data_IF_909662779694
#
_entry.id   IF_909662779694
#
_cell.length_a   1.000
_cell.length_b   1.000
_cell.length_c   1.000
_cell.angle_alpha   90.00
_cell.angle_beta   90.00
_cell.angle_gamma   90.00
#
_symmetry.space_group_name_H-M   'P 1'
#
loop_
_entity.id
_entity.type
_entity.pdbx_description
1 polymer ?
#
# COMPACT_ATOMS: atom_id res chain seq x y z
N UNK A 1 -19.94 6.48 -32.89
CA UNK A 1 -18.64 5.78 -32.78
C UNK A 1 -17.76 6.54 -33.71
N UNK A 2 -17.30 7.79 -32.95
CA UNK A 2 -16.31 8.27 -33.87
C UNK A 2 -15.25 7.23 -34.75
N UNK A 3 -14.37 7.02 -35.79
CA UNK A 3 -13.26 6.35 -36.51
C UNK A 3 -12.10 6.93 -35.44
N UNK A 4 -11.64 5.15 -34.75
CA UNK A 4 -10.18 5.80 -34.05
C UNK A 4 -9.17 6.58 -34.96
N UNK A 5 -8.55 7.90 -34.52
CA UNK A 5 -7.59 8.37 -35.30
C UNK A 5 -6.52 7.40 -35.14
N UNK A 6 -5.84 6.88 -36.87
CA UNK A 6 -4.69 6.25 -36.89
C UNK A 6 -4.07 6.85 -36.84
N UNK A 7 -2.89 6.41 -35.28
CA UNK A 7 -1.65 6.83 -34.88
C UNK A 7 -0.71 6.56 -36.34
N UNK A 8 -0.16 7.29 -36.67
CA UNK A 8 0.66 7.07 -37.90
C UNK A 8 2.54 6.53 -37.04
N UNK A 9 2.71 5.61 -36.59
CA UNK A 9 3.25 4.69 -36.08
C UNK A 9 4.94 4.86 -36.47
N UNK A 10 5.39 5.47 -37.77
CA UNK A 10 6.25 5.33 -38.31
C UNK A 10 6.84 7.11 -38.39
N UNK A 11 6.19 7.86 -38.07
CA UNK A 11 6.69 8.92 -37.42
C UNK A 11 7.02 9.37 -36.73
N UNK A 12 6.94 8.58 -35.27
CA UNK A 12 7.72 9.18 -33.57
C UNK A 12 8.73 8.94 -34.04
N UNK A 13 9.41 9.99 -34.21
CA UNK A 13 11.12 9.99 -34.13
C UNK A 13 11.45 10.17 -32.94
N UNK A 14 12.67 9.35 -32.74
CA UNK A 14 13.35 9.36 -31.25
C UNK A 14 13.47 10.74 -30.75
N UNK A 15 13.45 11.76 -31.25
CA UNK A 15 13.99 13.19 -31.20
C UNK A 15 12.71 13.92 -30.74
N UNK A 16 11.72 13.71 -31.21
CA UNK A 16 9.91 14.26 -31.22
C UNK A 16 8.79 14.21 -30.02
N UNK A 17 9.08 14.51 -28.43
CA UNK A 17 8.46 14.50 -27.70
C UNK A 17 6.58 15.01 -27.74
N UNK A 18 6.36 15.91 -29.15
CA UNK A 18 5.51 16.23 -29.18
C UNK A 18 4.07 15.13 -30.03
N UNK A 19 4.58 14.05 -30.39
CA UNK A 19 3.95 12.84 -31.12
C UNK A 19 4.18 11.53 -30.15
N UNK A 20 4.16 11.80 -29.15
CA UNK A 20 3.80 10.65 -28.45
C UNK A 20 2.12 10.09 -27.80
N UNK A 21 2.14 9.10 -27.87
CA UNK A 21 0.29 8.50 -27.44
C UNK A 21 0.62 7.52 -26.51
N UNK A 22 -0.46 7.35 -25.62
CA UNK A 22 -0.54 6.49 -25.10
C UNK A 22 -1.53 4.94 -25.40
N UNK A 23 -0.95 3.74 -24.99
CA UNK A 23 -2.02 2.53 -25.48
C UNK A 23 -2.44 2.30 -23.93
N UNK A 24 -3.85 1.81 -24.11
CA UNK A 24 -4.61 1.06 -23.20
C UNK A 24 -4.59 -0.13 -23.38
N UNK A 25 -4.16 -1.03 -22.36
CA UNK A 25 -4.24 -2.39 -22.69
C UNK A 25 -4.65 -2.99 -21.57
N UNK A 26 -4.86 -4.50 -21.70
CA UNK A 26 -5.48 -5.67 -20.66
C UNK A 26 -4.28 -6.59 -20.70
N UNK A 27 -4.44 -6.97 -19.19
CA UNK A 27 -4.13 -8.31 -18.79
C UNK A 27 -4.40 -9.46 -18.36
N UNK A 28 -4.81 -10.54 -18.97
CA UNK A 28 -5.51 -11.49 -18.67
C UNK A 28 -4.88 -12.64 -18.07
N UNK A 29 -5.34 -12.97 -16.58
CA UNK A 29 -4.84 -14.68 -16.39
C UNK A 29 -5.77 -15.65 -16.50
N UNK A 30 -4.74 -16.74 -17.46
CA UNK A 30 -5.63 -17.26 -18.04
C UNK A 30 -6.38 -18.71 -16.99
N UNK A 31 -5.52 -18.83 -15.99
CA UNK A 31 -6.57 -20.01 -15.51
C UNK A 31 -7.33 -19.20 -14.22
N UNK A 32 -7.21 -18.21 -14.12
CA UNK A 32 -8.20 -17.12 -13.00
C UNK A 32 -9.47 -16.32 -14.00
N UNK A 33 -9.21 -16.55 -15.23
CA UNK A 33 -9.96 -15.06 -15.91
C UNK A 33 -9.93 -14.25 -15.76
N UNK A 34 -9.29 -13.53 -14.44
CA UNK A 34 -9.24 -11.94 -14.08
C UNK A 34 -8.76 -11.23 -14.67
N UNK A 35 -8.98 -10.26 -15.13
CA UNK A 35 -8.72 -8.73 -15.93
C UNK A 35 -7.76 -7.88 -15.31
N UNK A 36 -6.91 -7.34 -15.55
CA UNK A 36 -5.95 -5.85 -15.34
C UNK A 36 -5.61 -5.37 -16.24
N UNK A 37 -6.26 -4.02 -16.29
CA UNK A 37 -6.49 -2.92 -17.62
C UNK A 37 -5.38 -1.63 -16.96
N UNK A 38 -4.58 -1.60 -17.77
CA UNK A 38 -3.41 -0.50 -17.62
C UNK A 38 -3.06 0.43 -18.65
N UNK A 39 -2.60 1.54 -18.23
CA UNK A 39 -1.97 2.42 -19.36
C UNK A 39 -0.50 2.97 -19.89
N UNK A 40 0.12 2.95 -20.66
CA UNK A 40 1.34 2.70 -21.22
C UNK A 40 1.82 4.00 -22.14
N UNK A 41 2.63 5.18 -21.95
CA UNK A 41 3.13 6.02 -22.69
C UNK A 41 3.91 4.99 -24.02
N UNK A 42 3.96 5.05 -25.12
CA UNK A 42 4.35 5.11 -26.33
C UNK A 42 6.06 5.08 -26.15
N UNK A 43 6.49 5.90 -25.63
CA UNK A 43 7.63 6.03 -25.43
C UNK A 43 8.28 6.99 -23.83
N UNK A 44 9.50 6.78 -23.65
CA UNK A 44 9.87 7.26 -22.13
C UNK A 44 11.20 8.21 -22.45
N UNK A 45 11.36 8.92 -21.39
CA UNK A 45 12.82 9.68 -21.55
C UNK A 45 13.26 8.77 -20.71
N UNK A 46 14.77 8.47 -21.11
CA UNK A 46 16.14 8.10 -20.63
C UNK A 46 17.03 8.24 -21.16
N UNK A 47 18.13 8.62 -19.92
CA UNK A 47 19.12 8.85 -20.51
C UNK A 47 19.43 10.35 -21.95
N UNK A 48 18.18 11.33 -21.93
CA UNK A 48 18.04 12.83 -22.75
C UNK A 48 17.98 12.15 -23.82
N UNK A 49 16.84 11.16 -24.23
CA UNK A 49 16.97 10.36 -25.58
C UNK A 49 15.43 9.61 -25.57
N UNK A 50 14.22 10.12 -26.31
CA UNK A 50 13.33 9.01 -25.94
C UNK A 50 13.47 7.25 -26.35
N UNK A 51 12.65 6.78 -25.69
CA UNK A 51 12.86 5.43 -26.18
C UNK A 51 11.81 4.54 -26.58
N UNK A 52 10.82 3.71 -27.42
CA UNK A 52 9.90 2.79 -27.69
C UNK A 52 9.76 2.55 -26.28
N UNK A 53 8.47 2.01 -25.63
CA UNK A 53 8.36 2.00 -24.18
C UNK A 53 6.83 0.76 -24.46
N UNK A 54 5.88 1.24 -24.24
CA UNK A 54 4.20 0.99 -24.41
C UNK A 54 4.30 0.12 -23.76
N UNK A 55 3.30 -0.59 -24.27
CA UNK A 55 2.32 -1.56 -23.49
C UNK A 55 3.14 -3.40 -23.19
N UNK A 56 3.96 -3.36 -24.14
CA UNK A 56 4.74 -4.91 -23.97
C UNK A 56 5.64 -4.40 -22.75
N UNK A 57 6.20 -3.29 -22.80
CA UNK A 57 7.82 -2.93 -21.82
C UNK A 57 6.96 -2.75 -20.49
N UNK A 58 5.62 -2.39 -20.13
CA UNK A 58 5.31 -1.80 -19.05
C UNK A 58 5.02 -3.62 -18.32
N UNK A 59 4.48 -4.31 -19.04
CA UNK A 59 3.87 -6.02 -18.57
C UNK A 59 4.86 -6.29 -18.04
N UNK A 60 6.53 -6.18 -18.90
CA UNK A 60 7.61 -6.92 -18.85
C UNK A 60 8.11 -6.38 -17.18
N UNK A 61 7.71 -4.52 -17.03
CA UNK A 61 7.84 -4.13 -15.87
C UNK A 61 6.94 -4.78 -15.00
N UNK A 62 6.08 -5.11 -14.82
CA UNK A 62 4.88 -5.64 -14.07
C UNK A 62 5.99 -7.60 -13.51
N UNK A 63 6.36 -7.80 -14.52
CA UNK A 63 6.67 -9.28 -14.28
C UNK A 63 8.33 -8.64 -13.37
N UNK A 64 9.10 -7.62 -13.60
CA UNK A 64 9.74 -7.23 -13.14
C UNK A 64 9.75 -7.23 -11.80
N UNK A 65 8.55 -6.33 -11.28
CA UNK A 65 8.19 -5.89 -10.74
C UNK A 65 7.58 -6.95 -9.24
N UNK A 66 6.95 -8.23 -10.28
CA UNK A 66 6.56 -9.42 -9.20
C UNK A 66 7.88 -10.09 -8.60
N UNK A 67 8.80 -10.50 -9.09
CA UNK A 67 9.54 -10.78 -8.37
C UNK A 67 10.93 -9.95 -8.15
N UNK A 68 10.86 -9.05 -7.71
CA UNK A 68 11.73 -7.83 -7.22
C UNK A 68 11.71 -8.24 -5.36
N UNK A 69 12.65 -8.11 -4.72
CA UNK A 69 12.97 -8.27 -3.50
C UNK A 69 12.39 -6.87 -2.51
N UNK A 70 12.33 -6.17 -3.56
CA UNK A 70 11.78 -4.50 -2.73
C UNK A 70 10.71 -4.35 -2.44
N UNK A 71 10.80 -4.50 -0.68
CA UNK A 71 9.45 -4.53 0.38
C UNK A 71 7.58 -3.97 0.17
N UNK A 72 8.10 -2.47 -1.25
CA UNK A 72 6.44 -1.99 -1.33
C UNK A 72 6.10 -2.16 -2.14
N UNK A 73 6.46 -3.69 -2.87
CA UNK A 73 5.38 -3.63 -4.12
C UNK A 73 4.41 -5.15 -4.58
N UNK A 74 3.75 -5.05 -3.11
CA UNK A 74 2.27 -5.81 -3.02
C UNK A 74 0.98 -5.14 -3.68
N UNK A 75 1.43 -5.45 -5.50
CA UNK A 75 0.32 -5.00 -6.50
C UNK A 75 -0.29 -6.22 -6.17
N UNK A 76 -1.65 -6.21 -6.51
CA UNK A 76 -2.71 -7.90 -6.54
C UNK A 76 -1.88 -8.14 -7.97
N UNK A 77 -1.67 -7.55 -9.28
CA UNK A 77 -1.90 -8.43 -10.10
C UNK A 77 -0.09 -8.73 -9.73
N UNK A 78 0.82 -8.30 -9.27
CA UNK A 78 2.64 -8.96 -9.01
C UNK A 78 1.88 -10.27 -8.02
N UNK A 79 0.97 -10.22 -7.06
CA UNK A 79 1.07 -11.14 -6.32
C UNK A 79 0.38 -12.49 -7.45
N UNK A 80 -0.79 -12.06 -8.18
CA UNK A 80 -0.80 -12.91 -9.19
C UNK A 80 -0.10 -13.74 -10.20
N UNK A 81 0.97 -12.97 -10.58
CA UNK A 81 1.73 -13.13 -11.49
C UNK A 81 2.79 -14.16 -10.43
N UNK A 82 3.45 -14.11 -9.54
CA UNK A 82 4.40 -14.65 -8.45
C UNK A 82 3.08 -16.78 -8.25
N UNK A 83 1.65 -16.19 -8.53
CA UNK A 83 0.99 -17.24 -7.90
C UNK A 83 0.75 -18.04 -9.03
N UNK A 84 0.31 -17.99 -10.01
CA UNK A 84 0.00 -18.72 -11.55
C UNK A 84 1.33 -18.50 -12.73
N UNK A 85 2.44 -18.13 -12.24
CA UNK A 85 3.30 -17.89 -13.09
C UNK A 85 3.50 -17.13 -14.16
N UNK A 86 4.19 -16.62 -14.97
CA UNK A 86 4.28 -15.48 -16.12
C UNK A 86 3.73 -15.97 -17.52
N UNK A 87 3.82 -17.53 -17.70
CA UNK A 87 3.16 -18.15 -18.88
C UNK A 87 1.33 -18.04 -19.06
N UNK A 88 1.04 -17.57 -17.87
CA UNK A 88 -0.22 -17.95 -17.63
C UNK A 88 -0.87 -16.39 -17.95
N UNK A 89 -0.32 -15.59 -18.40
CA UNK A 89 -0.86 -13.86 -18.55
C UNK A 89 -0.15 -13.44 -19.95
N UNK A 90 -1.72 -13.33 -20.53
CA UNK A 90 -1.40 -12.88 -21.91
C UNK A 90 -1.86 -11.01 -21.63
N UNK A 91 -1.17 -10.54 -22.24
CA UNK A 91 -1.24 -9.18 -22.75
C UNK A 91 -1.58 -8.78 -24.14
N UNK A 92 -2.63 -7.90 -24.08
CA UNK A 92 -2.80 -7.02 -25.67
C UNK A 92 -3.20 -5.67 -25.38
N UNK A 93 -3.49 -5.35 -26.06
CA UNK A 93 -3.31 -3.75 -26.22
C UNK A 93 -4.92 -3.56 -27.21
N UNK A 94 -5.98 -2.95 -26.41
CA UNK A 94 -7.09 -2.02 -26.56
C UNK A 94 -7.49 -1.25 -27.62
N UNK A 95 -6.82 -0.06 -26.91
CA UNK A 95 -6.76 1.07 -27.61
C UNK A 95 -5.47 2.03 -27.66
N UNK A 96 -5.27 2.41 -28.64
CA UNK A 96 -4.25 3.56 -28.66
C UNK A 96 -5.04 5.11 -28.81
N UNK A 97 -4.71 5.99 -27.59
CA UNK A 97 -5.22 7.46 -27.48
C UNK A 97 -4.20 8.70 -27.47
N UNK A 98 -4.47 9.54 -27.09
CA UNK A 98 -3.86 10.76 -27.08
C UNK A 98 -3.39 11.10 -25.60
N UNK A 99 -2.13 11.52 -25.36
CA UNK A 99 -1.96 11.13 -23.40
C UNK A 99 -2.40 11.83 -22.52
N UNK A 100 -3.34 12.76 -22.96
CA UNK A 100 -4.59 13.80 -22.35
C UNK A 100 -5.38 13.31 -21.79
N UNK A 101 -6.23 11.59 -22.60
CA UNK A 101 -7.03 11.30 -22.72
C UNK A 101 -7.11 9.84 -22.36
N UNK A 102 -5.67 9.55 -21.56
CA UNK A 102 -5.29 8.00 -21.26
C UNK A 102 -5.81 7.58 -19.66
N UNK A 103 -6.39 9.17 -19.37
CA UNK A 103 -6.86 8.37 -17.82
C UNK A 103 -8.17 8.29 -18.04
N UNK A 104 -8.96 8.71 -18.69
CA UNK A 104 -10.25 8.60 -19.05
C UNK A 104 -10.29 7.41 -19.40
N UNK A 105 -9.98 7.26 -20.68
CA UNK A 105 -9.96 5.79 -21.25
C UNK A 105 -9.78 4.65 -20.53
N UNK A 106 -8.89 4.53 -19.89
CA UNK A 106 -8.64 3.82 -18.88
C UNK A 106 -9.29 3.32 -17.87
N UNK A 107 -10.00 4.50 -17.35
CA UNK A 107 -11.26 4.10 -16.56
C UNK A 107 -12.57 3.62 -17.04
N UNK A 108 -12.87 4.26 -18.59
CA UNK A 108 -13.63 3.40 -19.38
C UNK A 108 -13.51 2.14 -19.57
N UNK A 109 -12.15 1.36 -19.63
CA UNK A 109 -12.07 0.37 -19.82
C UNK A 109 -12.26 -0.53 -18.75
N UNK A 110 -11.56 -0.23 -17.48
CA UNK A 110 -11.98 -0.89 -16.41
C UNK A 110 -12.96 -0.81 -16.06
N UNK A 111 -14.14 -0.32 -16.39
CA UNK A 111 -15.44 -0.09 -15.98
C UNK A 111 -16.25 -1.18 -17.03
N UNK A 112 -16.26 -1.31 -18.32
CA UNK A 112 -16.43 -2.11 -18.99
C UNK A 112 -16.06 -3.74 -19.31
N UNK A 113 -14.95 -4.12 -18.52
CA UNK A 113 -14.71 -5.20 -18.61
C UNK A 113 -14.11 -5.52 -16.94
N UNK A 114 -15.11 -4.84 -15.93
CA UNK A 114 -15.02 -5.49 -14.64
C UNK A 114 -13.78 -5.93 -14.26
N UNK A 115 -12.91 -5.35 -14.34
CA UNK A 115 -11.87 -5.52 -13.92
C UNK A 115 -11.42 -5.48 -12.63
N UNK A 116 -11.81 -4.41 -11.84
CA UNK A 116 -11.66 -3.81 -10.66
C UNK A 116 -12.54 -4.63 -9.62
N UNK A 117 -11.12 -5.02 -8.62
CA UNK A 117 -11.68 -5.68 -7.20
C UNK A 117 -12.92 -6.04 -6.54
N UNK A 118 -13.22 -6.95 -6.15
CA UNK A 118 -12.73 -8.28 -6.51
C UNK A 118 -12.64 -9.26 -7.71
N UNK A 119 -13.76 -8.91 -8.76
CA UNK A 119 -13.74 -9.24 -9.94
C UNK A 119 -12.03 -9.05 -10.71
N UNK A 120 -11.71 -8.11 -10.40
CA UNK A 120 -10.34 -7.92 -11.55
C UNK A 120 -9.31 -8.33 -10.78
N UNK A 121 -7.90 -7.13 -11.09
CA UNK A 121 -6.94 -6.82 -10.61
C UNK A 121 -6.63 -5.36 -9.98
N UNK A 122 -7.10 -4.78 -10.81
CA UNK A 122 -7.35 -3.47 -10.79
C UNK A 122 -7.74 -2.90 -9.04
N UNK A 123 -7.19 -2.60 -8.51
CA UNK A 123 -7.25 -1.67 -7.15
C UNK A 123 -7.86 -0.79 -6.95
N UNK A 124 -8.29 -0.18 -8.01
CA UNK A 124 -8.25 1.51 -8.25
C UNK A 124 -9.57 1.55 -9.75
N UNK A 125 -10.19 2.53 -9.71
CA UNK A 125 -11.02 3.41 -10.66
C UNK A 125 -10.01 3.85 -12.06
N UNK A 126 -8.96 3.77 -11.83
CA UNK A 126 -7.49 4.18 -13.23
C UNK A 126 -7.57 5.63 -12.79
N UNK A 127 -6.69 6.26 -13.70
CA UNK A 127 -6.63 7.55 -13.91
C UNK A 127 -5.83 8.17 -12.63
N UNK A 128 -5.34 9.38 -12.65
CA UNK A 128 -4.36 9.79 -11.64
C UNK A 128 -4.99 10.18 -10.34
N UNK A 129 -6.36 10.21 -10.65
CA UNK A 129 -6.95 10.60 -9.13
C UNK A 129 -7.22 9.03 -8.53
N UNK A 130 -6.35 9.09 -7.56
CA UNK A 130 -6.03 7.98 -6.56
C UNK A 130 -7.34 7.45 -5.71
N UNK A 131 -8.54 7.24 -6.35
CA UNK A 131 -9.19 6.67 -5.47
C UNK A 131 -9.75 5.07 -5.26
N UNK A 132 -9.30 4.31 -3.86
CA UNK A 132 -9.66 3.10 -4.02
C UNK A 132 -10.97 3.18 -3.72
N UNK A 133 -11.51 1.55 -4.68
CA UNK A 133 -12.64 0.87 -4.24
C UNK A 133 -12.65 1.02 -2.91
N UNK A 134 -14.42 0.81 -2.46
CA UNK A 134 -14.63 0.69 -0.82
C UNK A 134 -14.49 -0.40 -0.45
N UNK A 135 -14.52 -2.05 -1.44
CA UNK A 135 -13.81 -2.96 -1.25
C UNK A 135 -12.40 -2.71 -0.64
N UNK A 136 -11.71 -2.51 -1.55
CA UNK A 136 -9.98 -1.85 -1.41
C UNK A 136 -9.79 -1.64 -0.13
N UNK A 137 -10.62 -0.37 -0.21
CA UNK A 137 -10.29 0.60 1.56
C UNK A 137 -11.07 -0.18 2.75
N UNK A 138 -11.90 -0.87 2.70
CA UNK A 138 -12.19 -2.03 3.26
C UNK A 138 -11.44 -3.18 3.89
N UNK A 139 -10.62 -3.37 2.79
CA UNK A 139 -9.45 -4.77 2.41
C UNK A 139 -8.19 -4.16 3.21
N UNK A 140 -7.79 -3.12 3.09
CA UNK A 140 -6.42 -2.54 3.60
C UNK A 140 -6.76 -2.45 5.28
N UNK A 141 -8.19 -1.55 5.48
CA UNK A 141 -8.33 -1.27 6.60
C UNK A 141 -8.42 -2.76 7.41
N UNK A 142 -9.36 -4.03 7.06
CA UNK A 142 -9.13 -4.92 7.94
C UNK A 142 -8.40 -5.64 8.24
N UNK A 143 -6.90 -5.61 7.13
CA UNK A 143 -5.60 -5.96 7.02
C UNK A 143 -4.74 -5.10 8.55
N UNK A 144 -4.98 -3.83 8.01
CA UNK A 144 -4.23 -3.19 9.40
C UNK A 144 -4.97 -3.75 10.97
N UNK A 145 -6.32 -3.43 10.74
CA UNK A 145 -6.30 -3.95 12.24
C UNK A 145 -6.38 -5.22 12.69
N UNK A 146 -6.61 -6.27 12.10
CA UNK A 146 -5.89 -7.54 12.13
C UNK A 146 -4.47 -7.57 12.47
N UNK A 147 -3.77 -6.79 11.41
CA UNK A 147 -1.74 -6.69 12.33
C UNK A 147 -1.76 -5.99 13.05
N UNK A 148 -2.27 -4.93 13.46
CA UNK A 148 -2.43 -4.30 14.98
C UNK A 148 -2.79 -4.85 16.05
N UNK A 149 -4.16 -6.10 16.14
CA UNK A 149 -4.39 -6.76 17.01
C UNK A 149 -3.68 -7.95 17.42
N UNK A 150 -3.46 -8.52 16.08
CA UNK A 150 -2.01 -9.66 16.51
C UNK A 150 -0.99 -9.11 17.09
N UNK A 151 -0.54 -8.41 16.65
CA UNK A 151 0.81 -7.59 17.42
C UNK A 151 0.35 -7.10 18.69
N UNK A 152 -0.51 -6.10 19.48
CA UNK A 152 -1.29 -6.47 20.69
C UNK A 152 -1.11 -7.62 21.23
N UNK A 153 -1.64 -8.17 20.62
CA UNK A 153 -2.02 -10.01 21.34
C UNK A 153 -0.07 -10.56 21.63
N UNK A 154 0.61 -10.93 20.70
CA UNK A 154 1.71 -10.66 21.10
C UNK A 154 2.87 -10.15 21.88
N UNK A 155 2.60 -9.03 22.27
CA UNK A 155 3.07 -8.52 23.00
C UNK A 155 2.61 -8.84 24.72
N UNK A 156 1.52 -8.94 24.33
CA UNK A 156 0.83 -8.85 26.07
C UNK A 156 0.94 -10.82 26.32
N UNK A 157 1.53 -11.45 25.25
CA UNK A 157 2.05 -12.91 25.94
C UNK A 157 3.03 -13.14 26.45
N UNK A 158 3.89 -12.22 25.66
CA UNK A 158 5.30 -12.01 26.17
C UNK A 158 5.67 -11.44 27.47
N UNK A 159 4.76 -10.78 27.73
CA UNK A 159 4.94 -10.15 29.41
C UNK A 159 4.40 -11.24 30.30
N UNK A 160 5.52 -11.79 31.19
CA UNK A 160 5.22 -13.01 31.87
C UNK A 160 4.70 -12.71 32.96
N UNK A 161 5.53 -11.94 34.19
CA UNK A 161 4.86 -10.96 35.42
C UNK A 161 5.27 -9.40 35.36
N UNK A 162 4.65 -9.08 36.00
CA UNK A 162 4.89 -7.87 36.49
C UNK A 162 5.31 -7.58 37.96
N UNK A 163 6.45 -7.05 38.25
CA UNK A 163 7.26 -7.31 39.89
C UNK A 163 6.12 -6.67 40.51
N UNK A 164 6.06 -7.04 41.96
CA UNK A 164 5.74 -5.80 42.94
C UNK A 164 5.98 -4.56 43.37
N UNK A 165 6.89 -4.49 43.01
CA UNK A 165 7.84 -3.16 42.76
C UNK A 165 7.42 -2.47 41.27
N UNK A 166 6.69 -2.16 41.50
CA UNK A 166 6.08 -0.99 39.79
C UNK A 166 6.92 0.11 39.94
N UNK A 167 7.22 1.18 41.20
CA UNK A 167 7.94 2.30 40.84
C UNK A 167 9.39 1.72 39.63
N UNK A 168 9.99 0.82 39.83
CA UNK A 168 11.09 0.86 38.99
C UNK A 168 10.53 0.61 37.49
N UNK A 169 9.61 0.70 36.89
CA UNK A 169 8.90 0.46 35.35
C UNK A 169 8.31 2.17 35.01
N UNK A 170 8.68 2.84 36.10
CA UNK A 170 8.46 4.52 35.75
C UNK A 170 9.42 5.16 35.97
N UNK A 171 9.57 5.98 34.79
CA UNK A 171 11.06 6.50 34.51
C UNK A 171 10.64 8.19 34.00
N UNK A 172 11.86 8.88 34.76
CA UNK A 172 11.07 10.76 34.45
C UNK A 172 11.35 10.84 32.98
N UNK A 173 10.23 11.65 32.14
CA UNK A 173 10.11 11.96 30.88
C UNK A 173 10.55 13.77 30.90
N UNK A 174 11.80 14.05 30.51
CA UNK A 174 12.68 14.80 29.95
C UNK A 174 12.57 15.83 28.97
N UNK A 175 11.75 16.83 28.93
CA UNK A 175 12.53 17.95 27.46
C UNK A 175 13.50 19.08 28.02
N UNK A 176 13.95 19.42 27.21
CA UNK A 176 14.84 20.79 27.12
C UNK A 176 15.42 21.07 29.15
N UNK A 177 15.71 19.90 29.32
CA UNK A 177 16.71 19.83 30.81
C UNK A 177 15.48 19.91 31.78
N UNK A 178 14.31 20.19 31.32
CA UNK A 178 13.44 20.33 32.04
C UNK A 178 12.42 18.88 32.66
N UNK A 179 12.06 18.23 34.08
CA UNK A 179 10.95 17.19 33.72
C UNK A 179 9.75 17.60 33.67
N UNK A 180 8.88 17.23 32.84
CA UNK A 180 7.38 16.95 32.81
C UNK A 180 6.51 16.16 32.35
N UNK A 181 6.99 15.16 33.05
CA UNK A 181 6.23 13.86 32.94
C UNK A 181 6.96 12.74 33.77
N UNK A 182 6.11 11.49 33.61
CA UNK A 182 6.50 10.36 33.53
C UNK A 182 6.36 9.35 32.32
N UNK A 183 6.91 8.23 32.57
CA UNK A 183 6.88 7.08 31.22
C UNK A 183 6.98 5.92 31.79
N UNK A 184 5.83 4.85 31.50
CA UNK A 184 6.16 3.55 31.78
C UNK A 184 7.02 2.95 30.86
N UNK A 185 7.83 2.29 31.00
CA UNK A 185 8.52 1.11 29.90
C UNK A 185 8.20 -0.46 30.39
N UNK A 186 7.47 -1.33 30.07
CA UNK A 186 7.47 -2.60 30.53
C UNK A 186 7.28 -3.52 28.96
N UNK A 187 8.23 -4.22 28.98
CA UNK A 187 8.47 -5.63 27.95
C UNK A 187 8.32 -5.11 26.40
N UNK A 188 8.50 -3.78 25.94
CA UNK A 188 8.20 -2.99 24.82
C UNK A 188 7.14 -2.41 24.59
N UNK A 189 6.31 -2.00 26.04
CA UNK A 189 5.26 -1.43 25.82
C UNK A 189 5.55 0.11 26.21
N UNK A 190 5.45 1.29 25.94
CA UNK A 190 5.99 2.58 26.42
C UNK A 190 4.75 3.06 26.27
N UNK A 191 4.49 3.71 27.27
CA UNK A 191 3.25 4.95 28.16
C UNK A 191 3.85 6.06 28.44
N UNK A 192 3.13 7.11 28.33
CA UNK A 192 3.84 8.53 28.25
C UNK A 192 3.04 9.07 29.37
N UNK A 193 2.83 9.59 30.48
CA UNK A 193 2.16 10.78 31.22
C UNK A 193 2.96 11.82 31.78
N UNK A 194 2.03 12.69 30.84
CA UNK A 194 2.29 14.32 31.69
C UNK A 194 2.13 15.10 30.54
N UNK A 195 2.49 16.63 30.83
CA UNK A 195 2.05 17.52 29.80
C UNK A 195 2.41 19.15 30.54
N UNK A 196 2.78 19.87 29.92
CA UNK A 196 2.42 21.07 31.05
C UNK A 196 2.01 21.79 31.50
N UNK A 197 0.72 21.17 31.57
CA UNK A 197 -0.11 21.60 32.47
C UNK A 197 -0.70 20.93 33.54
N UNK A 198 -0.19 19.38 33.85
CA UNK A 198 -0.28 18.17 34.31
C UNK A 198 0.53 18.55 35.87
N UNK A 199 0.02 18.65 37.05
CA UNK A 199 1.33 18.39 37.92
C UNK A 199 2.11 16.68 37.78
N UNK A 200 3.34 17.14 38.30
CA UNK A 200 4.02 15.84 37.93
C UNK A 200 3.65 14.69 39.49
N UNK A 201 2.97 14.79 40.21
CA UNK A 201 2.93 13.73 41.05
C UNK A 201 1.76 13.40 40.29
N UNK A 202 0.51 13.82 39.86
CA UNK A 202 -0.78 13.85 39.06
C UNK A 202 -0.44 12.57 37.86
N UNK A 203 0.43 12.92 37.16
CA UNK A 203 0.83 12.22 36.26
C UNK A 203 1.98 11.17 36.91
N UNK A 204 2.30 11.35 37.59
CA UNK A 204 3.15 9.70 38.12
C UNK A 204 2.30 8.74 39.07
N UNK A 205 1.14 9.31 39.57
CA UNK A 205 -0.54 8.60 39.92
C UNK A 205 -0.62 7.77 38.81
N UNK A 206 -0.68 8.66 37.37
CA UNK A 206 -1.85 7.73 36.43
C UNK A 206 -0.70 6.96 35.62
N UNK A 207 0.56 6.90 35.97
CA UNK A 207 1.89 6.02 35.00
C UNK A 207 1.73 4.87 36.15
N UNK A 208 1.30 4.57 37.62
CA UNK A 208 1.17 3.88 38.56
C UNK A 208 0.12 2.90 38.52
N UNK A 209 -0.97 3.50 38.09
CA UNK A 209 -2.73 3.26 37.87
C UNK A 209 -2.07 2.13 36.47
N UNK A 210 -1.80 3.35 35.14
CA UNK A 210 -1.34 1.80 34.47
C UNK A 210 -0.82 0.69 34.58
N UNK A 211 0.27 0.75 35.49
CA UNK A 211 0.98 -0.85 35.84
C UNK A 211 -0.04 -1.62 36.38
N UNK A 212 -0.52 -0.99 37.07
CA UNK A 212 -1.51 -1.70 38.47
C UNK A 212 -3.01 -2.61 37.54
N UNK A 213 -3.81 -1.21 36.30
CA UNK A 213 -4.46 -1.95 35.30
C UNK A 213 -3.45 -3.29 34.21
N UNK A 214 -2.53 -2.53 34.25
CA UNK A 214 -2.08 -3.32 33.08
C UNK A 214 -0.99 -5.36 33.64
N UNK A 215 -0.79 -5.09 35.38
CA UNK A 215 -1.08 -6.09 36.07
C UNK A 215 -2.35 -6.82 35.74
N UNK A 216 -3.28 -6.36 36.51
CA UNK A 216 -4.56 -7.07 36.66
C UNK A 216 -5.17 -7.75 35.42
N UNK A 217 -5.03 -7.03 34.61
CA UNK A 217 -5.29 -7.82 32.97
C UNK A 217 -4.50 -8.86 32.86
N UNK A 218 -3.67 -8.96 33.09
CA UNK A 218 -2.74 -10.57 33.13
C UNK A 218 -2.76 -10.98 33.84
N UNK A 219 -3.47 -10.99 35.16
CA UNK A 219 -3.79 -12.13 35.86
C UNK A 219 -5.21 -12.57 36.09
N UNK A 220 -5.59 -11.88 35.12
CA UNK A 220 -7.14 -12.50 34.62
C UNK A 220 -6.89 -13.16 33.08
N UNK A 221 -6.28 -13.41 32.78
CA UNK A 221 -5.79 -14.41 31.67
C UNK A 221 -6.13 -15.42 31.88
N UNK A 222 -7.19 -16.52 31.18
CA UNK A 222 -7.28 -18.08 31.43
C UNK A 222 -6.21 -18.57 30.72
N UNK A 223 -5.49 -19.72 31.04
CA UNK A 223 -4.59 -20.40 30.65
C UNK A 223 -4.44 -20.87 29.26
#
# INVERSE_FOLDING_TARGET
MEPSKQFNLSNVTLDNPTERYCEIYKITCLTSGKIYVGQAVSHILNHKRYRPYGYTRRFNCHISEAFSTKKNQSHYLNNAIRKYGVDDFVVELLEYCECLQSDEREIYYISILNSLYPLGYNLKNGGKSFTHTDESKKRVSNGVISYYKDKKQERFKNIIAIDDDIEKYIKPLNKYNSQYGWYVYIDRIKADFGGVHIPLDESKKSAMEFITNLKNSLATRPN
#
